data_IF_744666972288
#
_entry.id   IF_744666972288
#
_cell.length_a   1.000
_cell.length_b   1.000
_cell.length_c   1.000
_cell.angle_alpha   90.00
_cell.angle_beta   90.00
_cell.angle_gamma   90.00
#
_symmetry.space_group_name_H-M   'P 1'
#
loop_
_entity.id
_entity.type
_entity.pdbx_description
1 polymer ?
#
# COMPACT_ATOMS: atom_id res chain seq x y z
N UNK A 1 26.06 7.25 -12.34
CA UNK A 1 27.24 6.16 -11.37
C UNK A 1 26.35 5.10 -10.87
N UNK A 2 25.90 3.98 -11.89
CA UNK A 2 25.85 2.76 -11.53
C UNK A 2 26.57 1.92 -11.14
N UNK A 3 26.23 0.93 -10.11
CA UNK A 3 27.38 -0.13 -9.36
C UNK A 3 27.95 -0.99 -10.27
N UNK A 4 28.81 -0.86 -10.44
CA UNK A 4 29.56 -1.53 -11.04
C UNK A 4 29.84 -3.03 -10.52
N UNK A 5 29.37 -3.62 -10.56
CA UNK A 5 29.93 -5.93 -10.26
C UNK A 5 30.68 -6.01 -11.69
N UNK A 6 32.24 -6.41 -11.58
CA UNK A 6 33.24 -6.57 -12.57
C UNK A 6 32.71 -8.39 -12.85
N UNK A 7 32.89 -8.52 -14.00
CA UNK A 7 32.86 -10.34 -14.32
C UNK A 7 32.53 -11.35 -14.51
N UNK A 8 31.22 -11.86 -14.88
CA UNK A 8 30.57 -13.38 -14.73
C UNK A 8 29.28 -12.93 -15.83
N UNK A 9 30.01 -12.77 -16.62
CA UNK A 9 28.43 -12.27 -18.08
C UNK A 9 27.72 -13.67 -18.11
N UNK A 10 28.15 -14.75 -17.73
CA UNK A 10 27.12 -16.08 -17.94
C UNK A 10 26.31 -16.55 -17.44
N UNK A 11 26.54 -16.47 -16.02
CA UNK A 11 25.99 -16.88 -14.40
C UNK A 11 24.95 -16.10 -14.29
N UNK A 12 25.33 -14.55 -14.87
CA UNK A 12 24.39 -13.33 -14.32
C UNK A 12 23.48 -13.28 -14.78
N UNK A 13 23.65 -13.79 -16.64
CA UNK A 13 21.75 -13.63 -17.12
C UNK A 13 21.15 -14.48 -16.82
N UNK A 14 21.30 -15.59 -16.26
CA UNK A 14 20.28 -16.72 -15.65
C UNK A 14 20.18 -16.32 -14.00
N UNK A 15 20.94 -15.78 -13.07
CA UNK A 15 20.43 -15.22 -12.08
C UNK A 15 20.00 -13.89 -11.79
N UNK A 16 20.24 -13.19 -13.37
CA UNK A 16 19.38 -11.88 -13.32
C UNK A 16 17.75 -11.83 -13.82
N UNK A 17 17.83 -13.12 -14.70
CA UNK A 17 16.38 -13.24 -15.00
C UNK A 17 15.49 -14.19 -14.06
N UNK A 18 16.46 -14.75 -12.89
CA UNK A 18 15.66 -15.46 -12.11
C UNK A 18 15.56 -14.77 -10.62
N UNK A 19 15.94 -13.53 -10.53
CA UNK A 19 15.68 -12.22 -9.71
C UNK A 19 14.87 -11.69 -10.10
N UNK A 20 14.67 -10.96 -11.50
CA UNK A 20 13.55 -10.10 -12.13
C UNK A 20 12.15 -10.70 -11.79
N UNK A 21 12.07 -11.97 -11.87
CA UNK A 21 10.72 -12.43 -12.27
C UNK A 21 10.04 -12.29 -10.42
N UNK A 22 10.92 -12.22 -9.20
CA UNK A 22 10.19 -12.45 -8.29
C UNK A 22 9.85 -11.28 -7.26
N UNK A 23 10.42 -10.57 -7.45
CA UNK A 23 10.67 -8.85 -6.83
C UNK A 23 9.70 -7.77 -7.38
N UNK A 24 8.76 -7.74 -6.26
CA UNK A 24 8.05 -6.67 -6.41
C UNK A 24 8.68 -5.02 -7.19
N UNK A 25 7.95 -3.69 -7.49
CA UNK A 25 8.48 -2.38 -7.11
C UNK A 25 8.78 -1.83 -6.33
N UNK A 26 7.97 -2.37 -5.19
CA UNK A 26 8.22 -2.02 -3.98
C UNK A 26 8.93 -2.97 -3.09
N UNK A 27 9.46 -4.07 -3.46
CA UNK A 27 10.46 -5.09 -2.95
C UNK A 27 12.21 -4.91 -3.18
N UNK A 28 11.98 -4.14 -4.25
CA UNK A 28 13.18 -3.32 -4.83
C UNK A 28 13.18 -1.61 -4.05
N UNK A 29 12.34 -1.28 -3.58
CA UNK A 29 12.84 -0.49 -2.76
C UNK A 29 13.33 -0.30 -1.35
N UNK A 30 12.06 -1.42 -0.37
CA UNK A 30 12.84 -1.82 0.29
C UNK A 30 14.28 -2.22 0.54
N UNK A 31 14.66 -3.31 -0.88
CA UNK A 31 15.90 -4.11 -0.63
C UNK A 31 16.69 -2.83 -0.75
N UNK A 32 16.63 -1.67 -1.71
CA UNK A 32 17.64 -0.47 -1.54
C UNK A 32 17.77 0.24 -0.15
N UNK A 33 16.50 0.23 0.28
CA UNK A 33 15.74 0.83 1.94
C UNK A 33 17.27 0.33 2.59
N UNK A 34 17.16 -1.33 3.09
CA UNK A 34 18.11 -1.60 3.58
C UNK A 34 19.74 -1.84 3.46
N UNK A 35 20.33 -1.62 2.21
CA UNK A 35 21.40 -1.01 1.79
C UNK A 35 21.55 0.22 2.21
N UNK A 36 20.67 0.98 2.90
CA UNK A 36 20.90 2.04 3.03
C UNK A 36 21.49 2.54 4.37
N UNK A 37 20.59 1.50 5.54
CA UNK A 37 20.61 1.43 6.53
C UNK A 37 21.69 0.28 7.32
N UNK A 38 22.53 -0.05 6.05
CA UNK A 38 23.29 -0.99 6.84
C UNK A 38 24.09 -0.98 8.25
N UNK A 39 24.48 0.40 8.32
CA UNK A 39 25.54 1.00 9.26
C UNK A 39 25.08 1.06 10.49
N UNK A 40 23.47 1.07 10.31
CA UNK A 40 22.65 1.17 11.27
C UNK A 40 22.31 0.13 12.14
N UNK A 41 22.25 -1.38 11.24
CA UNK A 41 22.26 -2.44 12.66
C UNK A 41 21.71 -3.23 11.33
N UNK A 42 21.31 -4.62 12.23
CA UNK A 42 20.85 -5.51 11.33
C UNK A 42 19.43 -5.50 11.51
N UNK A 43 18.55 -5.44 9.75
CA UNK A 43 17.43 -5.40 9.48
C UNK A 43 16.99 -4.04 9.70
N UNK A 44 17.59 -3.04 9.48
CA UNK A 44 17.50 -1.84 9.69
C UNK A 44 16.75 -1.30 8.09
N UNK A 45 16.32 -0.09 8.05
CA UNK A 45 15.37 0.24 6.86
C UNK A 45 15.28 1.98 6.93
N UNK A 46 16.57 2.20 5.91
CA UNK A 46 16.25 3.94 5.68
C UNK A 46 14.77 4.47 4.76
N UNK A 47 14.09 5.41 5.76
CA UNK A 47 12.72 5.80 5.30
C UNK A 47 12.96 7.32 5.42
N UNK A 48 13.00 7.98 3.63
CA UNK A 48 12.49 9.43 3.74
C UNK A 48 11.75 9.74 4.54
N UNK A 49 11.48 10.82 5.21
CA UNK A 49 9.95 11.63 5.96
C UNK A 49 10.41 13.08 5.30
N UNK A 50 9.22 13.88 4.95
CA UNK A 50 8.93 15.08 4.90
C UNK A 50 7.89 15.69 5.80
N UNK A 51 8.41 16.92 5.62
CA UNK A 51 8.18 17.94 7.02
C UNK A 51 6.71 17.31 7.38
N UNK A 52 5.28 16.84 6.80
CA UNK A 52 4.39 16.46 7.07
C UNK A 52 3.80 15.00 7.78
N UNK A 53 4.97 14.94 8.10
CA UNK A 53 5.27 13.16 8.84
C UNK A 53 5.25 12.04 7.95
N UNK A 54 4.88 12.65 6.28
CA UNK A 54 4.74 11.16 5.11
C UNK A 54 6.03 10.55 5.42
N UNK A 55 5.77 8.96 5.43
CA UNK A 55 7.49 8.47 5.15
C UNK A 55 7.57 7.75 3.44
N UNK A 56 8.43 7.27 3.24
CA UNK A 56 8.76 7.21 1.79
C UNK A 56 9.68 6.58 1.68
N UNK A 57 9.62 4.66 0.93
CA UNK A 57 10.86 3.74 0.53
C UNK A 57 11.10 4.54 -1.30
N UNK A 58 12.43 5.08 -0.97
CA UNK A 58 12.79 5.40 -2.25
C UNK A 58 13.27 5.04 -2.81
N UNK A 59 13.51 5.36 -4.43
CA UNK A 59 14.55 5.10 -5.30
C UNK A 59 15.88 5.70 -4.92
N UNK A 60 17.15 4.75 -5.64
CA UNK A 60 18.28 5.76 -5.84
C UNK A 60 18.36 7.00 -5.95
N UNK A 61 17.55 7.38 -7.30
CA UNK A 61 17.42 8.79 -7.91
C UNK A 61 16.81 9.78 -6.89
N UNK A 62 15.53 9.35 -6.24
CA UNK A 62 14.87 9.94 -5.18
C UNK A 62 15.88 10.71 -3.90
N UNK A 63 16.68 9.30 -3.62
CA UNK A 63 17.39 9.52 -2.89
C UNK A 63 18.38 10.52 -2.35
N UNK A 64 18.92 10.38 -3.65
CA UNK A 64 20.08 11.43 -3.94
C UNK A 64 19.29 13.25 -3.83
N UNK A 65 18.41 12.95 -4.50
CA UNK A 65 18.01 14.56 -4.77
C UNK A 65 17.01 15.34 -3.07
N UNK A 66 17.29 14.49 -1.88
CA UNK A 66 16.94 15.11 -0.90
C UNK A 66 15.83 15.72 -0.46
N UNK A 67 15.19 15.68 -2.13
CA UNK A 67 13.48 16.21 -1.89
C UNK A 67 12.68 15.08 -2.28
N UNK A 68 11.38 15.40 -1.56
CA UNK A 68 10.26 14.84 -2.71
C UNK A 68 8.88 15.88 -3.08
N UNK A 69 8.38 15.60 -3.81
CA UNK A 69 7.65 17.02 -4.20
C UNK A 69 8.09 18.52 -4.27
N UNK A 70 9.56 18.53 -4.26
CA UNK A 70 10.46 19.88 -4.11
C UNK A 70 9.89 19.98 -2.43
N UNK A 71 9.41 19.53 -1.68
CA UNK A 71 9.59 19.40 -0.24
C UNK A 71 11.36 18.92 0.18
N UNK A 72 11.95 19.19 1.25
CA UNK A 72 12.96 18.87 1.13
C UNK A 72 12.49 17.60 2.50
N UNK A 73 13.51 16.15 2.18
CA UNK A 73 12.90 15.09 2.70
C UNK A 73 14.32 14.70 3.15
N UNK A 74 14.49 14.37 5.36
CA UNK A 74 15.02 14.01 6.10
C UNK A 74 14.92 12.56 5.88
N UNK A 75 16.24 12.11 6.36
CA UNK A 75 16.34 10.66 6.70
C UNK A 75 15.79 10.02 7.81
N UNK A 76 15.41 9.09 8.16
CA UNK A 76 15.02 8.11 9.41
C UNK A 76 15.29 6.76 8.99
N UNK A 77 15.48 6.21 10.22
CA UNK A 77 15.92 4.39 10.58
C UNK A 77 14.76 4.31 11.39
N UNK A 78 14.40 2.84 10.66
CA UNK A 78 13.76 1.88 11.32
C UNK A 78 13.56 0.62 11.01
N UNK A 79 12.90 -0.58 12.02
CA UNK A 79 13.17 -1.36 11.55
C UNK A 79 12.45 -1.89 10.13
N UNK A 80 13.39 -2.67 9.41
CA UNK A 80 12.71 -3.26 7.90
C UNK A 80 11.14 -4.04 8.41
N UNK A 81 9.99 -3.92 7.83
CA UNK A 81 9.26 -4.78 7.88
C UNK A 81 9.06 -6.08 8.07
N UNK A 82 8.53 -6.80 9.07
CA UNK A 82 8.88 -8.27 10.09
C UNK A 82 10.19 -8.07 10.78
N UNK A 83 10.50 -7.19 11.48
CA UNK A 83 11.35 -7.11 12.21
C UNK A 83 11.55 -6.09 13.54
N UNK A 84 11.82 -6.44 14.86
CA UNK A 84 12.21 -5.47 15.71
C UNK A 84 12.89 -5.26 16.74
N UNK A 85 13.38 -4.35 17.35
CA UNK A 85 14.19 -4.25 18.12
C UNK A 85 14.13 -4.94 19.03
N UNK A 86 15.56 -5.52 19.88
CA UNK A 86 15.23 -6.20 21.49
C UNK A 86 16.06 -5.12 21.95
N UNK A 87 15.94 -4.32 23.62
CA UNK A 87 16.16 -3.76 24.60
C UNK A 87 17.60 -4.15 24.14
N UNK A 88 18.69 -2.98 24.51
CA UNK A 88 20.39 -3.06 24.49
C UNK A 88 20.89 -3.67 23.42
N UNK A 89 20.24 -3.83 22.30
CA UNK A 89 21.00 -4.58 21.32
C UNK A 89 20.79 -3.51 20.02
N UNK A 90 21.35 -3.55 19.02
CA UNK A 90 21.90 -2.37 17.74
C UNK A 90 20.67 -3.16 16.96
N UNK A 91 19.96 -1.89 15.78
CA UNK A 91 19.38 -2.44 15.09
C UNK A 91 18.05 -3.10 15.28
N UNK A 92 17.50 -4.28 14.44
CA UNK A 92 16.73 -5.19 14.46
C UNK A 92 16.78 -6.24 14.29
N UNK A 93 17.79 -6.81 15.68
CA UNK A 93 18.30 -8.22 15.43
C UNK A 93 17.33 -9.18 15.34
N UNK A 94 15.55 -9.15 15.63
CA UNK A 94 14.58 -10.28 16.18
C UNK A 94 13.46 -9.80 15.07
N UNK A 95 13.33 -11.09 14.91
CA UNK A 95 11.70 -11.30 13.98
C UNK A 95 10.61 -11.22 14.80
N UNK A 96 9.51 -10.55 14.07
CA UNK A 96 8.29 -10.71 14.44
C UNK A 96 7.73 -11.82 14.59
N UNK A 97 7.24 -12.36 15.90
CA UNK A 97 6.46 -13.17 15.52
C UNK A 97 5.35 -13.85 15.14
N UNK A 98 5.19 -14.68 14.07
CA UNK A 98 3.76 -14.76 13.29
C UNK A 98 2.46 -15.27 13.90
N UNK A 99 1.48 -13.83 14.26
CA UNK A 99 0.36 -14.52 15.04
C UNK A 99 -0.44 -14.81 13.60
N UNK A 100 -2.35 -14.67 13.86
CA UNK A 100 -2.91 -14.25 13.11
C UNK A 100 -3.35 -12.83 12.90
N UNK A 101 -3.99 -12.46 11.97
CA UNK A 101 -4.18 -11.00 11.65
C UNK A 101 -4.43 -10.07 12.60
N UNK A 102 -5.88 -10.79 13.10
CA UNK A 102 -6.18 -9.74 14.86
C UNK A 102 -5.04 -9.49 15.60
N UNK A 103 -4.02 -10.61 15.78
CA UNK A 103 -3.06 -10.73 16.80
C UNK A 103 -2.29 -9.76 16.47
N UNK A 104 -1.91 -9.88 14.63
CA UNK A 104 -0.70 -9.10 14.43
C UNK A 104 -0.93 -7.10 14.31
N UNK A 105 -2.34 -6.92 14.26
CA UNK A 105 -2.79 -5.71 14.57
C UNK A 105 -2.37 -5.00 15.96
N UNK A 106 -2.57 -5.88 16.75
CA UNK A 106 -2.25 -5.27 18.33
C UNK A 106 -1.18 -5.33 18.32
N UNK A 107 0.02 -6.01 18.22
CA UNK A 107 1.29 -5.88 17.80
C UNK A 107 2.29 -4.57 17.33
N UNK A 108 1.64 -4.58 16.71
CA UNK A 108 1.67 -3.10 15.30
C UNK A 108 1.60 -1.78 16.08
N UNK A 109 0.52 -2.21 17.41
CA UNK A 109 -0.05 -0.64 17.85
C UNK A 109 -0.60 0.21 17.14
N UNK A 110 -1.47 -0.42 15.70
CA UNK A 110 -2.20 0.45 15.76
C UNK A 110 -4.14 0.38 16.06
N UNK A 111 -4.17 1.02 17.06
CA UNK A 111 -4.93 0.82 18.23
C UNK A 111 -5.92 1.06 17.39
N UNK A 112 -6.62 2.39 16.40
CA UNK A 112 -7.55 3.08 16.15
C UNK A 112 -8.08 1.97 14.86
N UNK A 113 -8.31 1.18 14.31
CA UNK A 113 -7.66 0.70 13.43
C UNK A 113 -8.47 -1.05 14.20
N UNK A 114 -7.14 -1.15 15.15
CA UNK A 114 -7.99 -2.39 15.88
C UNK A 114 -9.90 -2.00 16.45
N UNK A 115 -9.50 -1.05 17.01
CA UNK A 115 -10.97 -0.73 17.75
C UNK A 115 -12.51 -0.65 16.56
N UNK A 116 -11.94 -0.15 15.55
CA UNK A 116 -13.19 -0.02 14.55
C UNK A 116 -13.27 -1.16 13.80
N UNK A 117 -12.30 -3.00 13.91
CA UNK A 117 -12.46 -4.10 14.07
C UNK A 117 -13.08 -4.92 15.14
N UNK A 118 -12.58 -4.44 16.46
CA UNK A 118 -14.21 -4.97 17.28
C UNK A 118 -14.81 -4.49 16.99
N UNK A 119 -15.12 -2.65 17.45
CA UNK A 119 -16.68 -2.66 16.86
C UNK A 119 -17.46 -3.00 15.67
N UNK A 120 -16.69 -3.52 14.57
CA UNK A 120 -17.52 -4.31 13.59
C UNK A 120 -17.65 -5.64 13.44
N UNK A 121 -17.45 -6.21 15.06
CA UNK A 121 -17.58 -7.58 14.92
C UNK A 121 -17.08 -8.58 13.88
N UNK A 122 -15.47 -8.02 13.91
CA UNK A 122 -14.48 -9.17 12.64
C UNK A 122 -13.27 -9.64 13.41
N UNK A 123 -13.51 -9.17 14.75
CA UNK A 123 -12.33 -9.93 15.50
C UNK A 123 -11.91 -11.56 15.26
N UNK A 124 -13.24 -11.97 15.46
CA UNK A 124 -13.42 -13.67 15.57
C UNK A 124 -13.09 -14.03 14.13
N UNK A 125 -13.48 -13.41 12.81
CA UNK A 125 -13.43 -13.57 11.66
C UNK A 125 -11.89 -13.42 10.92
N UNK A 126 -10.92 -12.51 11.60
CA UNK A 126 -9.99 -12.18 11.66
C UNK A 126 -8.37 -13.40 12.41
N UNK A 127 -9.14 -13.93 13.30
CA UNK A 127 -8.32 -14.55 14.50
C UNK A 127 -8.44 -16.08 13.61
N UNK A 128 -9.80 -16.24 13.24
CA UNK A 128 -9.82 -17.56 12.38
C UNK A 128 -9.05 -18.20 11.43
N UNK A 129 -9.32 -19.12 10.82
CA UNK A 129 -8.71 -20.38 10.04
C UNK A 129 -8.65 -19.29 8.96
N UNK A 130 -7.62 -18.93 8.11
CA UNK A 130 -8.21 -18.95 6.43
C UNK A 130 -6.78 -18.52 6.13
N UNK A 131 -7.08 -17.86 4.29
CA UNK A 131 -5.66 -17.32 3.92
C UNK A 131 -5.84 -15.81 2.88
N UNK A 132 -5.72 -15.07 3.89
CA UNK A 132 -6.49 -13.37 3.54
C UNK A 132 -5.24 -12.54 3.57
N UNK A 133 -5.54 -11.62 2.75
CA UNK A 133 -5.32 -9.97 2.41
C UNK A 133 -5.54 -9.09 2.53
N UNK A 134 -5.04 -8.21 3.85
CA UNK A 134 -5.94 -6.92 4.52
C UNK A 134 -5.09 -5.95 4.30
N UNK A 135 -5.92 -4.81 3.43
CA UNK A 135 -4.89 -3.38 3.06
C UNK A 135 -5.44 -2.85 3.99
N UNK A 136 -4.67 -2.74 5.49
CA UNK A 136 -5.10 -2.10 6.99
C UNK A 136 -5.07 -0.59 6.82
N UNK A 137 -5.65 -0.03 7.38
CA UNK A 137 -5.49 1.82 7.40
C UNK A 137 -4.63 1.77 8.41
N UNK A 138 -4.05 2.85 8.69
CA UNK A 138 -3.25 3.32 9.71
C UNK A 138 -4.19 3.88 10.82
N UNK A 139 -3.22 4.13 11.93
CA UNK A 139 -3.97 5.47 12.87
C UNK A 139 -4.55 6.58 12.04
N UNK A 140 -3.82 7.53 11.60
CA UNK A 140 -3.59 8.22 11.11
C UNK A 140 -4.21 8.44 9.55
N UNK A 141 -4.27 7.44 9.11
CA UNK A 141 -5.47 7.33 7.91
C UNK A 141 -6.62 7.40 8.52
N UNK A 142 -7.13 6.77 9.55
CA UNK A 142 -8.64 7.56 10.64
C UNK A 142 -9.08 8.58 10.69
N UNK A 143 -8.37 9.18 11.51
CA UNK A 143 -7.97 10.83 11.78
C UNK A 143 -8.32 11.98 11.06
N UNK A 144 -7.75 11.22 9.06
CA UNK A 144 -7.93 11.95 8.34
C UNK A 144 -9.40 12.09 7.80
N UNK A 145 -10.51 10.83 8.04
CA UNK A 145 -11.59 10.83 7.78
C UNK A 145 -12.46 11.99 8.37
N UNK A 146 -13.21 12.74 8.13
CA UNK A 146 -14.23 13.52 8.94
C UNK A 146 -15.21 12.87 9.77
N UNK A 147 -15.60 13.07 10.89
CA UNK A 147 -16.43 12.25 11.71
C UNK A 147 -17.69 11.80 10.63
N UNK A 148 -17.95 11.07 10.76
CA UNK A 148 -19.00 10.66 9.74
C UNK A 148 -19.64 9.62 10.40
N UNK A 149 -21.28 10.43 11.00
CA UNK A 149 -21.93 9.30 11.48
C UNK A 149 -22.55 7.73 11.24
N UNK A 150 -22.15 7.49 9.77
CA UNK A 150 -22.10 6.22 9.26
C UNK A 150 -21.21 5.93 9.65
N UNK A 151 -20.00 5.56 9.31
CA UNK A 151 -18.81 5.06 10.57
C UNK A 151 -18.87 4.90 12.12
N UNK A 152 -20.47 5.36 12.21
CA UNK A 152 -20.43 4.35 13.74
C UNK A 152 -21.38 3.45 13.80
N UNK A 153 -21.85 3.39 12.53
CA UNK A 153 -23.09 2.00 12.53
C UNK A 153 -21.87 0.82 12.32
N UNK A 154 -21.70 -0.39 12.95
CA UNK A 154 -21.26 -1.42 13.40
C UNK A 154 -21.63 -1.92 11.64
N UNK A 155 -22.69 -2.31 11.08
CA UNK A 155 -22.82 -3.06 9.87
C UNK A 155 -21.90 -1.92 8.91
N UNK A 156 -22.34 -0.81 8.68
CA UNK A 156 -21.38 -0.01 7.52
C UNK A 156 -20.16 0.13 7.88
N UNK A 157 -19.14 -0.54 9.11
CA UNK A 157 -17.81 -0.52 9.40
C UNK A 157 -17.87 -1.55 8.93
N UNK A 158 -18.31 -2.90 9.18
CA UNK A 158 -18.25 -4.28 8.27
C UNK A 158 -17.95 -4.20 6.93
N UNK A 159 -19.03 -3.88 6.51
CA UNK A 159 -18.69 -3.51 5.57
C UNK A 159 -17.80 -2.75 4.54
N UNK A 160 -17.19 -1.85 5.13
CA UNK A 160 -15.85 -0.84 4.38
C UNK A 160 -14.63 -1.92 4.72
N UNK A 161 -14.34 -2.53 6.11
CA UNK A 161 -13.29 -3.33 6.81
C UNK A 161 -13.26 -4.19 5.66
N UNK A 162 -14.53 -4.91 5.15
CA UNK A 162 -14.63 -6.14 4.28
C UNK A 162 -14.12 -5.60 2.88
N UNK A 163 -14.28 -4.39 2.49
CA UNK A 163 -13.93 -4.17 1.35
C UNK A 163 -12.07 -3.91 1.56
N UNK A 164 -11.88 -3.90 2.47
CA UNK A 164 -10.05 -3.36 2.69
C UNK A 164 -9.71 -4.64 2.47
N UNK A 165 -10.47 -6.47 2.49
CA UNK A 165 -9.92 -7.18 2.61
C UNK A 165 -10.43 -8.18 1.16
N UNK A 166 -9.38 -9.65 0.88
CA UNK A 166 -9.19 -10.09 -0.05
C UNK A 166 -9.22 -11.46 0.24
N UNK A 167 -9.48 -12.34 -0.19
CA UNK A 167 -10.19 -14.57 0.23
C UNK A 167 -8.79 -14.74 -0.27
N UNK A 168 -7.28 -14.09 0.01
CA UNK A 168 -6.20 -14.61 -0.72
C UNK A 168 -5.37 -14.29 -0.32
N UNK A 169 -3.95 -15.40 -0.25
CA UNK A 169 -2.88 -14.59 0.71
C UNK A 169 -1.88 -13.92 -0.81
N UNK A 170 -1.87 -12.53 -1.10
CA UNK A 170 -1.25 -11.78 -1.66
C UNK A 170 -0.27 -10.73 -1.49
N UNK A 171 1.34 -11.51 -1.23
CA UNK A 171 2.08 -10.42 -1.36
C UNK A 171 2.08 -9.27 -1.97
N UNK A 172 3.19 -8.26 -2.33
CA UNK A 172 3.30 -7.12 -2.96
C UNK A 172 3.67 -7.69 -4.63
N UNK A 173 4.54 -9.15 -4.71
CA UNK A 173 4.91 -9.64 -5.93
C UNK A 173 3.88 -10.09 -6.25
N UNK A 174 2.48 -10.55 -5.95
CA UNK A 174 1.03 -10.86 -6.60
C UNK A 174 0.52 -9.62 -6.76
N UNK A 175 0.48 -8.70 -6.05
CA UNK A 175 0.15 -6.81 -6.65
C UNK A 175 -0.03 -6.61 -7.83
N UNK A 176 -0.04 -7.26 -9.29
CA UNK A 176 0.03 -6.78 -10.53
C UNK A 176 -0.58 -5.19 -10.67
N UNK A 177 0.18 -4.39 -11.60
CA UNK A 177 -0.68 -3.30 -11.86
C UNK A 177 -1.44 -3.25 -13.09
N UNK A 178 -2.72 -2.71 -12.66
CA UNK A 178 -3.37 -2.95 -13.68
C UNK A 178 -4.51 -3.99 -13.50
N UNK A 179 -4.15 -4.73 -12.42
CA UNK A 179 -5.19 -5.32 -11.78
C UNK A 179 -6.57 -5.44 -10.96
N UNK A 180 -7.82 -6.24 -11.04
CA UNK A 180 -8.63 -5.87 -10.09
C UNK A 180 -9.04 -6.94 -9.40
N UNK A 181 -8.76 -7.32 -7.77
CA UNK A 181 -9.15 -7.51 -7.25
C UNK A 181 -10.62 -7.89 -6.59
N UNK A 182 -11.45 -9.02 -6.34
CA UNK A 182 -12.54 -8.84 -6.24
C UNK A 182 -12.05 -9.29 -3.97
N UNK A 183 -12.60 -7.97 -3.46
CA UNK A 183 -12.71 -7.71 -1.81
C UNK A 183 -13.89 -8.59 -1.35
N UNK A 184 -13.57 -8.82 -0.05
CA UNK A 184 -14.42 -9.80 0.59
C UNK A 184 -16.02 -9.04 0.86
N UNK A 185 -16.05 -7.97 0.31
CA UNK A 185 -17.31 -7.11 0.77
C UNK A 185 -17.90 -7.36 -1.21
N UNK A 186 -18.96 -7.95 -1.47
CA UNK A 186 -19.65 -7.95 -2.41
C UNK A 186 -19.92 -6.64 -3.47
N UNK A 187 -19.68 -6.91 -4.67
CA UNK A 187 -19.43 -6.03 -5.71
C UNK A 187 -18.65 -4.73 -5.24
N UNK A 188 -17.71 -4.90 -4.75
CA UNK A 188 -16.20 -4.42 -4.38
C UNK A 188 -15.28 -4.52 -5.07
N UNK A 189 -14.58 -4.07 -5.50
CA UNK A 189 -12.85 -4.12 -6.42
C UNK A 189 -12.20 -3.57 -5.93
N UNK A 190 -10.86 -4.01 -5.46
CA UNK A 190 -9.59 -3.51 -5.29
C UNK A 190 -8.98 -3.33 -6.87
N UNK A 191 -8.41 -2.19 -6.73
CA UNK A 191 -7.62 -1.63 -8.04
C UNK A 191 -6.54 -1.17 -8.01
N UNK A 192 -5.43 -2.44 -8.52
CA UNK A 192 -4.37 -2.16 -8.00
C UNK A 192 -3.29 -1.13 -9.40
N UNK A 193 -2.40 -0.70 -8.57
CA UNK A 193 -1.59 0.17 -9.63
C UNK A 193 -0.32 0.36 -8.89
N UNK A 194 0.95 0.07 -10.09
CA UNK A 194 2.34 0.04 -9.60
C UNK A 194 2.88 1.80 -10.39
N UNK A 195 3.30 2.43 -9.70
CA UNK A 195 3.80 4.01 -10.65
C UNK A 195 5.80 3.16 -10.66
N UNK A 196 6.35 3.61 -11.83
CA UNK A 196 7.58 3.63 -12.49
C UNK A 196 8.72 4.16 -11.30
N UNK A 197 8.74 4.85 -10.17
CA UNK A 197 9.24 4.98 -9.13
C UNK A 197 8.85 3.90 -8.09
N UNK A 198 8.16 2.86 -8.15
CA UNK A 198 7.85 2.15 -7.30
C UNK A 198 6.90 2.40 -5.92
N UNK A 199 5.86 3.21 -6.21
CA UNK A 199 4.89 3.62 -5.73
C UNK A 199 3.58 2.34 -5.48
N UNK A 200 3.25 1.39 -5.02
CA UNK A 200 2.54 0.90 -4.53
C UNK A 200 0.94 1.50 -4.23
N UNK A 201 0.23 1.71 -5.24
CA UNK A 201 -1.54 1.95 -4.64
C UNK A 201 -2.82 0.62 -5.10
N UNK A 202 -3.59 1.03 -3.64
CA UNK A 202 -5.13 0.31 -4.09
C UNK A 202 -5.86 1.18 -4.18
N UNK A 203 -6.93 1.12 -5.21
CA UNK A 203 -8.21 2.46 -4.98
C UNK A 203 -7.29 4.07 -5.14
N UNK A 204 -6.26 3.99 -5.32
CA UNK A 204 -5.77 5.47 -5.55
C UNK A 204 -4.59 6.03 -3.63
N UNK A 205 -5.28 4.70 -2.91
CA UNK A 205 -4.55 4.52 -1.00
C UNK A 205 -3.02 4.00 -1.50
N UNK A 206 -1.91 4.64 -1.37
CA UNK A 206 -1.02 4.26 -0.76
C UNK A 206 -0.81 3.14 -0.14
N UNK A 207 -0.06 1.97 -0.32
CA UNK A 207 0.47 1.02 0.28
C UNK A 207 1.88 1.82 1.17
N UNK A 208 2.30 1.51 2.53
CA UNK A 208 3.00 2.68 3.23
C UNK A 208 4.03 1.24 3.76
N UNK A 209 3.46 0.14 4.29
CA UNK A 209 4.57 -0.61 4.79
C UNK A 209 3.70 -2.63 4.18
N UNK A 210 4.45 -3.03 2.80
CA UNK A 210 3.77 -3.82 2.84
C UNK A 210 4.60 -4.99 3.24
N UNK A 211 3.79 -6.60 2.91
CA UNK A 211 4.42 -7.93 3.53
C UNK A 211 4.13 -7.68 5.23
N UNK A 212 3.37 -7.21 5.88
CA UNK A 212 3.27 -7.93 6.91
C UNK A 212 2.61 -9.52 7.26
N UNK A 213 3.51 -10.65 7.50
CA UNK A 213 3.05 -11.89 7.75
C UNK A 213 2.08 -12.25 8.62
N UNK A 214 0.86 -12.79 8.54
CA UNK A 214 0.48 -13.15 9.44
C UNK A 214 0.33 -15.23 9.43
N UNK A 215 -0.30 -15.56 10.47
CA UNK A 215 -0.40 -16.79 10.07
C UNK A 215 -1.95 -17.38 9.58
N UNK A 216 -2.40 -16.42 9.06
CA UNK A 216 -3.59 -16.73 8.06
C UNK A 216 -3.77 -15.84 6.97
N UNK A 217 -2.42 -14.84 6.82
CA UNK A 217 -2.27 -14.37 5.88
C UNK A 217 -1.38 -13.07 5.84
N UNK A 218 -1.43 -12.02 4.94
CA UNK A 218 -0.44 -10.94 4.79
C UNK A 218 -1.31 -9.68 5.29
N UNK A 219 -0.89 -8.80 5.72
CA UNK A 219 -1.47 -7.25 5.80
C UNK A 219 -0.17 -6.36 4.74
N UNK A 220 -0.90 -5.70 4.29
CA UNK A 220 -0.39 -4.50 3.82
C UNK A 220 -1.09 -2.70 4.44
N UNK A 221 -0.17 -2.33 5.33
CA UNK A 221 -0.09 -1.15 5.78
C UNK A 221 -0.52 -0.16 4.90
N UNK A 222 -1.99 0.74 4.65
CA UNK A 222 -2.28 1.59 3.47
C UNK A 222 -2.61 2.74 4.34
N UNK A 223 -2.33 4.04 3.83
CA UNK A 223 -2.43 5.31 3.80
C UNK A 223 -3.60 5.83 3.87
N UNK A 224 -4.67 5.51 3.70
CA UNK A 224 -5.99 5.85 3.82
C UNK A 224 -7.41 4.45 3.63
N UNK A 225 -8.58 5.27 3.58
CA UNK A 225 -9.13 4.02 3.75
C UNK A 225 -10.09 4.31 2.19
N UNK A 226 -9.37 2.88 1.75
CA UNK A 226 -9.78 2.07 0.01
C UNK A 226 -11.52 3.02 -0.13
N UNK A 227 -11.49 3.87 -1.11
CA UNK A 227 -12.65 4.33 -1.24
C UNK A 227 -13.44 3.22 -2.14
N UNK A 228 -14.63 3.60 -1.88
CA UNK A 228 -15.58 2.88 -3.19
C UNK A 228 -15.89 3.10 -4.77
N UNK A 229 -15.42 2.68 -4.85
CA UNK A 229 -15.30 2.43 -6.78
C UNK A 229 -17.15 2.13 -7.49
N UNK A 230 -17.44 3.17 -7.79
CA UNK A 230 -19.09 2.86 -8.40
C UNK A 230 -19.60 3.20 -9.46
N UNK A 231 -18.85 4.50 -10.40
CA UNK A 231 -19.14 4.72 -11.46
C UNK A 231 -17.88 5.06 -12.29
N UNK A 232 -18.34 4.98 -13.64
CA UNK A 232 -17.30 5.68 -14.53
C UNK A 232 -17.20 6.51 -14.85
N UNK A 233 -16.20 7.43 -15.57
CA UNK A 233 -15.62 8.95 -15.85
C UNK A 233 -17.42 9.24 -16.45
N UNK A 234 -17.39 8.55 -17.30
CA UNK A 234 -18.84 9.51 -17.90
C UNK A 234 -19.62 9.58 -17.05
N UNK A 235 -20.19 8.55 -16.43
CA UNK A 235 -21.29 8.66 -14.91
C UNK A 235 -21.34 10.11 -14.13
N UNK A 236 -19.44 9.69 -14.00
CA UNK A 236 -19.48 11.10 -12.74
C UNK A 236 -19.66 12.49 -13.47
N UNK A 237 -18.66 12.37 -14.92
CA UNK A 237 -19.45 13.33 -15.59
C UNK A 237 -21.03 13.92 -16.27
N UNK A 238 -21.58 12.89 -15.64
CA UNK A 238 -22.87 13.24 -16.07
C UNK A 238 -23.64 14.04 -14.69
N UNK A 239 -23.15 13.14 -13.45
CA UNK A 239 -24.37 13.25 -12.21
C UNK A 239 -23.03 14.81 -11.67
N UNK A 240 -22.20 15.08 -11.26
CA UNK A 240 -21.28 16.00 -11.25
C UNK A 240 -22.08 17.12 -11.81
N UNK A 241 -23.02 18.49 -11.02
CA UNK A 241 -23.37 19.57 -11.24
C UNK A 241 -21.63 20.36 -11.72
N UNK A 242 -20.91 20.67 -11.21
CA UNK A 242 -19.72 21.14 -11.14
C UNK A 242 -18.66 21.04 -12.78
N UNK A 243 -18.99 19.43 -12.97
CA UNK A 243 -18.52 19.83 -14.60
C UNK A 243 -19.54 19.84 -15.59
N UNK A 244 -20.35 20.71 -15.46
CA UNK A 244 -21.11 21.04 -16.69
C UNK A 244 -20.90 21.52 -18.31
N UNK A 245 -20.00 22.28 -17.78
CA UNK A 245 -19.10 22.71 -19.11
C UNK A 245 -18.24 21.54 -19.41
N UNK A 246 -18.01 21.00 -18.89
CA UNK A 246 -16.93 19.59 -19.84
C UNK A 246 -17.84 18.28 -20.07
N UNK A 247 -19.08 18.46 -19.28
CA UNK A 247 -20.19 17.58 -20.47
C UNK A 247 -20.86 18.01 -21.76
N UNK A 248 -20.66 19.59 -22.12
CA UNK A 248 -21.25 20.07 -23.09
C UNK A 248 -20.12 19.62 -24.43
N UNK A 249 -18.53 20.07 -24.16
CA UNK A 249 -17.64 20.09 -24.91
C UNK A 249 -17.18 18.33 -25.74
N UNK A 250 -17.65 17.20 -24.85
CA UNK A 250 -18.01 15.90 -24.85
C UNK A 250 -18.86 15.31 -26.44
N UNK A 251 -19.88 16.57 -26.43
CA UNK A 251 -20.88 16.41 -27.43
C UNK A 251 -20.54 17.12 -28.67
N UNK A 252 -19.88 17.97 -28.62
CA UNK A 252 -19.37 18.34 -29.98
C UNK A 252 -18.91 17.67 -30.79
N UNK A 253 -17.92 16.57 -30.27
CA UNK A 253 -17.27 15.61 -31.18
C UNK A 253 -18.38 14.77 -32.05
N UNK A 254 -19.67 14.47 -31.23
CA UNK A 254 -20.85 14.17 -32.09
C UNK A 254 -21.32 14.96 -33.13
N UNK A 255 -21.48 16.03 -33.37
CA UNK A 255 -22.01 16.96 -34.12
C UNK A 255 -21.14 16.95 -35.45
N UNK A 256 -19.45 17.49 -35.41
CA UNK A 256 -18.80 17.03 -36.31
C UNK A 256 -18.45 16.41 -37.79
N UNK A 257 -19.47 15.27 -37.24
CA UNK A 257 -19.59 13.97 -38.48
C UNK A 257 -20.85 13.68 -39.38
N UNK A 258 -21.21 14.79 -38.57
CA UNK A 258 -22.79 14.99 -39.63
C UNK A 258 -22.99 16.01 -40.52
N UNK A 259 -22.04 17.12 -40.74
CA UNK A 259 -22.13 18.02 -41.97
C UNK A 259 -20.92 17.77 -42.69
N UNK A 260 -20.79 16.79 -43.71
CA UNK A 260 -20.17 17.06 -45.12
C UNK A 260 -21.54 16.47 -46.17
N UNK A 261 -22.19 16.94 -46.86
CA UNK A 261 -22.85 17.03 -48.25
C UNK A 261 -22.26 16.05 -48.97
#
# INVERSE_FOLDING_TARGET
MECKWSTGFAAFLVLWLVHNASSSAIDRLLTHSRIRAIKEGPNMCAVQQIENGKKYFSSCQLWYRKKICNRPATVSYECCPGYVSLSGQTGCPAIVPLNSIYKTVDGLGIKVTKARVDKADLGSDLDGPGAYTFFMPTNEAWERIPAAAELEDPAVLKSLLLSHAVNKRLLSRHLKSGSALASMQSGRSIYVQQSPNGILTVNCVRVIKPNILATNGVLHMVDGIIPRVSNNIRKILEEDSELSTLKVTNSWHALSHQHLP
#
